data_IF_163354508775
#
_entry.id   IF_163354508775
#
_cell.length_a   1.000
_cell.length_b   1.000
_cell.length_c   1.000
_cell.angle_alpha   90.00
_cell.angle_beta   90.00
_cell.angle_gamma   90.00
#
_symmetry.space_group_name_H-M   'P 1'
#
loop_
_entity.id
_entity.type
_entity.pdbx_description
1 polymer ?
#
# COMPACT_ATOMS: atom_id res chain seq x y z
N UNK A 1 -9.20 -19.76 -5.87
CA UNK A 1 -7.86 -18.60 -6.21
C UNK A 1 -7.87 -17.11 -6.41
N UNK A 2 -7.92 -16.86 -5.50
CA UNK A 2 -7.80 -15.34 -5.26
C UNK A 2 -7.03 -14.06 -5.99
N UNK A 3 -6.11 -14.77 -6.42
CA UNK A 3 -5.02 -14.54 -7.04
C UNK A 3 -4.64 -14.97 -8.95
N UNK A 4 -5.61 -15.09 -9.60
CA UNK A 4 -5.67 -15.61 -10.77
C UNK A 4 -4.06 -15.07 -11.77
N UNK A 5 -3.65 -13.99 -10.75
CA UNK A 5 -2.84 -13.41 -12.31
C UNK A 5 -1.46 -13.58 -11.53
N UNK A 6 -0.85 -14.76 -12.31
CA UNK A 6 0.36 -15.43 -11.83
C UNK A 6 1.28 -14.66 -12.59
N UNK A 7 1.69 -13.57 -12.23
CA UNK A 7 3.11 -12.61 -12.48
C UNK A 7 4.00 -13.47 -11.73
N UNK A 8 5.27 -12.85 -12.07
CA UNK A 8 6.44 -13.41 -10.79
C UNK A 8 6.51 -12.53 -9.64
N UNK A 9 5.91 -10.99 -10.55
CA UNK A 9 5.67 -10.30 -9.29
C UNK A 9 4.45 -10.09 -7.85
N UNK A 10 4.14 -11.37 -8.22
CA UNK A 10 3.28 -11.61 -7.09
C UNK A 10 3.67 -12.30 -6.25
N UNK A 11 4.74 -12.99 -6.05
CA UNK A 11 5.21 -14.05 -5.05
C UNK A 11 5.82 -12.90 -4.04
N UNK A 12 6.48 -11.73 -3.71
CA UNK A 12 7.30 -11.48 -3.08
C UNK A 12 6.21 -10.19 -2.56
N UNK A 13 5.04 -10.14 -3.08
CA UNK A 13 4.09 -8.96 -2.65
C UNK A 13 3.01 -9.77 -1.69
N UNK A 14 2.81 -11.07 -1.99
CA UNK A 14 2.22 -12.05 -0.88
C UNK A 14 2.75 -11.75 0.31
N UNK A 15 3.96 -11.97 0.46
CA UNK A 15 4.55 -11.68 1.78
C UNK A 15 4.10 -10.09 2.94
N UNK A 16 3.62 -9.35 2.05
CA UNK A 16 3.36 -8.49 2.57
C UNK A 16 1.78 -8.39 2.53
N UNK A 17 0.93 -9.16 1.96
CA UNK A 17 -0.40 -9.26 2.09
C UNK A 17 -0.82 -10.40 2.92
N UNK A 18 -0.14 -11.32 3.25
CA UNK A 18 -0.08 -12.36 4.21
C UNK A 18 0.03 -11.55 5.55
N UNK A 19 1.65 -10.66 5.97
CA UNK A 19 1.63 -10.02 7.05
C UNK A 19 0.51 -9.09 7.10
N UNK A 20 0.11 -7.88 6.50
CA UNK A 20 -1.18 -6.86 7.12
C UNK A 20 -2.59 -7.46 7.34
N UNK A 21 -2.57 -8.94 6.53
CA UNK A 21 -3.68 -9.42 6.33
C UNK A 21 -4.02 -10.52 7.74
N UNK A 22 -2.88 -11.15 8.32
CA UNK A 22 -2.73 -11.36 9.89
C UNK A 22 -3.00 -9.94 10.88
N UNK A 23 -2.38 -8.93 10.47
CA UNK A 23 -2.71 -7.84 11.49
C UNK A 23 -3.96 -7.36 11.45
N UNK A 24 -4.96 -7.55 10.60
CA UNK A 24 -6.22 -7.25 10.35
C UNK A 24 -7.11 -7.88 10.83
N UNK A 25 -6.73 -9.47 10.68
CA UNK A 25 -7.88 -10.37 11.15
C UNK A 25 -7.60 -10.62 12.77
N UNK A 26 -6.39 -9.62 13.06
CA UNK A 26 -6.31 -9.96 14.48
C UNK A 26 -6.11 -8.33 15.24
N UNK A 27 -6.74 -8.16 15.00
CA UNK A 27 -6.89 -6.27 15.82
C UNK A 27 -8.00 -6.47 16.37
N UNK A 28 -8.78 -7.41 16.66
CA UNK A 28 -10.18 -7.42 17.13
C UNK A 28 -11.45 -5.85 17.30
N UNK A 29 -11.23 -5.23 16.43
CA UNK A 29 -11.71 -4.09 15.95
C UNK A 29 -12.10 -3.99 14.34
N UNK A 30 -13.25 -2.88 13.88
CA UNK A 30 -12.94 -2.62 12.69
C UNK A 30 -12.06 -1.63 12.21
N UNK A 31 -11.59 -2.45 10.95
CA UNK A 31 -9.93 -1.42 10.56
C UNK A 31 -10.58 -0.74 9.30
N UNK A 32 -9.45 0.31 8.99
CA UNK A 32 -9.81 0.94 8.07
C UNK A 32 -8.42 1.27 7.33
N UNK A 33 -8.54 0.69 6.25
CA UNK A 33 -7.40 0.88 5.07
C UNK A 33 -7.62 1.81 4.50
N UNK A 34 -6.46 2.76 3.44
CA UNK A 34 -6.30 3.37 2.40
C UNK A 34 -5.08 2.80 1.75
N UNK A 35 -5.32 2.63 0.47
CA UNK A 35 -4.23 1.51 -0.39
C UNK A 35 -4.67 2.92 -1.30
N UNK A 36 -3.45 3.39 -2.29
CA UNK A 36 -2.34 4.62 -2.30
C UNK A 36 -2.18 3.54 -3.88
N UNK A 37 -2.25 4.32 -5.29
CA UNK A 37 -1.55 3.80 -6.10
C UNK A 37 -1.84 2.04 -6.00
N UNK A 38 -3.38 2.10 -6.01
CA UNK A 38 -3.78 0.61 -5.66
C UNK A 38 -4.06 -0.03 -7.07
N UNK A 39 -3.46 0.11 -8.47
CA UNK A 39 -3.73 -0.66 -9.57
C UNK A 39 -4.79 -1.57 -9.44
N UNK A 40 -4.65 -2.87 -9.71
CA UNK A 40 -5.23 -4.08 -9.92
C UNK A 40 -6.39 -4.45 -8.79
N UNK A 41 -5.25 -4.09 -7.76
CA UNK A 41 -6.33 -3.76 -6.57
C UNK A 41 -5.72 -5.16 -5.59
N UNK A 42 -4.70 -5.60 -6.00
CA UNK A 42 -4.42 -7.17 -4.86
C UNK A 42 -3.83 -6.72 -3.45
N UNK A 43 -3.49 -5.49 -3.51
CA UNK A 43 -3.12 -5.55 -1.73
C UNK A 43 -4.84 -5.29 -1.38
N UNK A 44 -5.55 -4.47 -2.16
CA UNK A 44 -7.21 -3.87 -1.81
C UNK A 44 -7.90 -5.42 -1.45
N UNK A 45 -7.85 -6.23 -2.21
CA UNK A 45 -8.43 -7.46 -2.11
C UNK A 45 -8.20 -8.07 -0.72
N UNK A 46 -6.53 -8.13 -0.84
CA UNK A 46 -6.05 -9.07 0.55
C UNK A 46 -6.80 -8.65 1.62
N UNK A 47 -6.66 -6.88 1.81
CA UNK A 47 -7.38 -6.29 3.09
C UNK A 47 -8.88 -6.62 2.90
N UNK A 48 -9.59 -6.54 2.40
CA UNK A 48 -10.89 -6.71 2.31
C UNK A 48 -11.33 -7.91 2.76
N UNK A 49 -10.58 -9.18 2.02
CA UNK A 49 -10.60 -10.78 2.94
C UNK A 49 -10.16 -10.97 4.12
N UNK A 50 -9.39 -10.01 4.29
CA UNK A 50 -8.88 -9.85 5.84
C UNK A 50 -9.90 -9.33 6.71
N UNK A 51 -10.89 -8.87 6.28
CA UNK A 51 -12.20 -8.18 7.07
C UNK A 51 -12.39 -6.79 7.29
N UNK A 52 -10.89 -5.30 6.67
CA UNK A 52 -11.21 -4.25 6.37
C UNK A 52 -12.44 -3.59 5.68
N UNK A 53 -12.80 -2.87 6.14
CA UNK A 53 -12.91 -1.76 5.03
C UNK A 53 -12.02 -0.69 4.51
N UNK A 54 -11.88 -0.87 3.28
CA UNK A 54 -10.98 -0.45 2.18
C UNK A 54 -11.38 1.02 1.33
N UNK A 55 -10.40 1.87 1.21
CA UNK A 55 -10.39 3.03 0.65
C UNK A 55 -9.23 2.76 -0.77
N UNK A 56 -9.86 2.51 -1.80
CA UNK A 56 -9.08 1.86 -2.84
C UNK A 56 -8.97 3.38 -3.84
N UNK A 57 -7.43 3.94 -4.23
CA UNK A 57 -7.12 4.75 -4.92
C UNK A 57 -6.36 4.42 -5.88
N UNK A 58 -6.46 5.21 -6.96
CA UNK A 58 -5.48 4.79 -8.66
C UNK A 58 -6.13 6.02 -9.42
N UNK A 59 -4.82 6.46 -9.87
CA UNK A 59 -5.22 7.64 -10.76
C UNK A 59 -5.84 7.08 -12.25
N UNK A 60 -5.86 5.86 -12.35
CA UNK A 60 -6.40 5.44 -13.53
C UNK A 60 -7.66 4.64 -13.45
N UNK A 61 -8.26 5.15 -14.44
CA UNK A 61 -9.62 4.79 -14.44
C UNK A 61 -9.87 3.51 -14.75
N UNK A 62 -8.76 2.93 -15.80
CA UNK A 62 -9.02 1.42 -16.37
C UNK A 62 -8.60 0.47 -15.46
N UNK A 63 -7.39 0.72 -14.56
CA UNK A 63 -6.88 0.23 -13.44
C UNK A 63 -7.89 0.02 -12.45
N UNK A 64 -8.42 1.05 -11.41
CA UNK A 64 -9.91 1.03 -10.76
C UNK A 64 -11.11 0.35 -11.39
N UNK A 65 -11.74 -0.12 -12.80
CA UNK A 65 -12.38 -0.82 -13.43
C UNK A 65 -11.63 -1.85 -12.83
N UNK A 66 -10.37 -2.54 -13.75
CA UNK A 66 -9.67 -3.89 -13.88
C UNK A 66 -10.13 -4.41 -12.43
N UNK A 67 -9.58 -3.55 -11.31
CA UNK A 67 -9.87 -3.91 -9.83
C UNK A 67 -11.26 -4.47 -9.54
N UNK A 68 -11.94 -3.85 -9.94
CA UNK A 68 -13.31 -4.24 -9.51
C UNK A 68 -13.85 -5.13 -10.10
N UNK A 69 -13.55 -5.89 -11.46
CA UNK A 69 -13.52 -7.24 -11.68
C UNK A 69 -13.07 -8.16 -11.02
N UNK A 70 -11.57 -8.08 -10.68
CA UNK A 70 -11.05 -9.06 -9.76
C UNK A 70 -11.55 -8.75 -8.63
N UNK A 71 -12.58 -8.16 -7.41
CA UNK A 71 -13.04 -8.01 -6.76
C UNK A 71 -14.49 -9.36 -7.18
N UNK A 72 -14.79 -8.64 -8.54
CA UNK A 72 -16.10 -9.51 -8.41
C UNK A 72 -15.63 -11.02 -8.71
N UNK A 73 -14.55 -11.26 -9.24
CA UNK A 73 -13.49 -12.79 -9.71
C UNK A 73 -13.44 -13.50 -8.53
N UNK A 74 -13.19 -12.68 -7.40
CA UNK A 74 -12.56 -13.28 -6.29
C UNK A 74 -13.88 -13.53 -5.18
N UNK A 75 -15.09 -13.24 -4.98
CA UNK A 75 -16.30 -13.31 -4.75
C UNK A 75 -16.16 -12.19 -3.96
N UNK A 76 -15.47 -11.15 -3.28
CA UNK A 76 -15.80 -10.30 -3.05
C UNK A 76 -16.17 -8.64 -3.65
N UNK A 77 -17.95 -9.09 -4.31
CA UNK A 77 -18.24 -7.73 -5.38
C UNK A 77 -18.91 -6.62 -3.81
N UNK A 78 -19.46 -7.65 -2.61
CA UNK A 78 -20.38 -7.03 -1.75
C UNK A 78 -19.00 -6.29 -0.10
N UNK A 79 -17.70 -6.49 -0.60
CA UNK A 79 -17.09 -6.03 0.42
C UNK A 79 -17.15 -4.71 0.58
N UNK A 80 -16.39 -4.20 1.48
CA UNK A 80 -16.80 -2.95 1.84
C UNK A 80 -15.63 -1.76 1.62
N UNK A 81 -15.48 -1.99 0.38
CA UNK A 81 -14.50 -1.37 -0.72
C UNK A 81 -15.18 -0.24 -0.99
N UNK A 82 -14.35 0.97 -1.15
CA UNK A 82 -14.58 2.67 -1.80
C UNK A 82 -13.54 2.78 -2.76
N UNK A 83 -14.05 2.75 -4.10
CA UNK A 83 -13.50 2.52 -5.29
C UNK A 83 -13.26 4.23 -5.70
N UNK A 84 -11.96 4.65 -5.91
CA UNK A 84 -11.54 6.25 -6.46
C UNK A 84 -10.54 6.19 -7.75
N UNK A 85 -11.24 6.74 -8.33
CA UNK A 85 -10.30 7.63 -9.70
C UNK A 85 -9.40 8.62 -9.16
N UNK A 86 -8.70 8.73 -9.16
CA UNK A 86 -7.78 10.05 -8.25
C UNK A 86 -6.66 10.12 -8.01
N UNK A 87 -6.36 10.93 -8.20
CA UNK A 87 -4.40 11.68 -7.99
C UNK A 87 -4.47 11.30 -5.97
N UNK A 88 -3.36 10.84 -5.96
CA UNK A 88 -3.06 9.96 -4.32
C UNK A 88 -2.45 11.20 -3.39
N UNK A 89 -1.92 12.00 -3.87
CA UNK A 89 -1.48 13.24 -3.27
C UNK A 89 -2.85 14.03 -2.84
N UNK A 90 -3.47 14.60 -3.79
CA UNK A 90 -4.91 15.67 -3.77
C UNK A 90 -5.98 14.35 -2.36
N UNK A 91 -5.88 13.56 -3.00
CA UNK A 91 -6.73 13.14 -1.84
C UNK A 91 -6.45 13.09 -0.30
N UNK A 92 -4.90 12.11 -0.61
CA UNK A 92 -4.80 12.66 1.29
C UNK A 92 -5.32 14.37 1.25
N UNK A 93 -4.64 14.64 0.93
CA UNK A 93 -4.81 16.73 1.17
C UNK A 93 -6.65 16.81 1.49
N UNK A 94 -6.99 16.34 0.80
CA UNK A 94 -8.57 16.30 1.23
C UNK A 94 -9.19 15.40 2.22
N UNK A 95 -8.48 14.15 2.39
CA UNK A 95 -8.76 13.55 3.78
C UNK A 95 -8.50 13.95 4.93
N UNK A 96 -7.16 14.90 5.17
CA UNK A 96 -6.84 15.76 5.95
C UNK A 96 -7.63 16.81 6.36
N UNK A 97 -8.46 17.84 5.36
CA UNK A 97 -9.28 18.77 5.54
C UNK A 97 -10.52 18.06 5.77
N UNK A 98 -10.48 17.00 5.31
CA UNK A 98 -11.84 16.33 5.94
C UNK A 98 -12.06 15.28 7.60
N UNK A 99 -10.72 15.44 8.37
CA UNK A 99 -10.79 15.13 9.24
C UNK A 99 -10.63 14.02 9.32
N UNK A 100 -10.90 13.18 8.25
CA UNK A 100 -10.82 11.30 8.08
C UNK A 100 -9.45 10.69 8.84
N UNK A 101 -9.40 9.74 9.43
CA UNK A 101 -8.48 9.02 9.52
C UNK A 101 -8.47 7.17 9.15
N UNK A 102 -7.41 6.69 9.03
CA UNK A 102 -7.23 5.33 8.89
C UNK A 102 -6.14 4.62 9.69
N UNK A 103 -6.76 3.41 9.88
CA UNK A 103 -5.66 2.86 10.95
C UNK A 103 -4.61 1.85 10.12
N UNK A 104 -4.69 1.79 8.50
CA UNK A 104 -3.65 1.35 8.23
C UNK A 104 -3.79 1.98 6.91
N UNK A 105 -2.20 2.16 6.60
CA UNK A 105 -2.05 2.82 4.79
C UNK A 105 -1.47 2.03 4.96
N UNK A 106 -1.55 1.61 3.03
CA UNK A 106 -0.78 0.92 2.21
C UNK A 106 -0.15 1.93 0.57
N UNK A 107 1.20 1.73 0.41
CA UNK A 107 1.21 2.31 -0.87
C UNK A 107 2.54 1.65 -1.80
N UNK A 108 2.53 2.05 -3.28
CA UNK A 108 2.99 1.35 -4.44
C UNK A 108 3.29 2.02 -5.23
N UNK A 109 3.59 3.03 -4.96
CA UNK A 109 4.00 4.40 -5.79
C UNK A 109 4.92 3.69 -6.64
N UNK A 110 4.54 4.06 -8.17
CA UNK A 110 5.66 3.78 -9.60
C UNK A 110 6.60 4.92 -9.29
N UNK A 111 8.38 4.50 -10.26
CA UNK A 111 9.17 5.10 -10.05
C UNK A 111 8.52 6.41 -10.80
N UNK A 112 7.91 6.75 -11.88
CA UNK A 112 7.39 7.40 -12.21
C UNK A 112 5.92 7.90 -12.67
N UNK A 113 5.11 8.63 -13.00
CA UNK A 113 3.72 8.83 -13.22
C UNK A 113 2.87 9.92 -13.95
N UNK A 114 2.13 9.76 -14.25
CA UNK A 114 0.97 10.81 -14.13
C UNK A 114 -0.27 10.59 -13.62
N UNK A 115 -0.73 11.70 -13.16
CA UNK A 115 -2.32 11.94 -12.50
C UNK A 115 -2.83 12.46 -14.08
N UNK A 116 -4.36 12.36 -13.47
CA UNK A 116 -5.48 12.33 -14.13
C UNK A 116 -5.84 13.85 -15.31
N UNK A 117 -4.91 14.63 -14.46
CA UNK A 117 -4.86 16.15 -14.76
C UNK A 117 -3.88 16.43 -15.42
N UNK A 118 -2.93 15.58 -15.44
CA UNK A 118 -1.45 15.61 -16.30
C UNK A 118 -0.47 16.32 -14.67
N UNK A 119 -0.42 15.89 -13.70
CA UNK A 119 0.65 16.01 -12.22
C UNK A 119 1.18 15.08 -12.78
N UNK A 120 2.74 15.33 -12.15
CA UNK A 120 3.72 14.50 -12.68
C UNK A 120 4.36 14.33 -11.39
N UNK A 121 4.27 12.87 -11.13
CA UNK A 121 4.62 11.69 -9.89
C UNK A 121 6.35 11.07 -10.63
N UNK A 122 6.87 11.75 -9.54
CA UNK A 122 8.56 11.23 -9.94
C UNK A 122 8.52 10.91 -7.62
N UNK A 123 9.32 9.33 -8.04
CA UNK A 123 9.12 9.11 -6.40
C UNK A 123 10.17 9.43 -5.57
N UNK A 124 11.60 10.12 -6.12
CA UNK A 124 12.90 10.91 -5.61
C UNK A 124 12.34 12.06 -4.72
N UNK A 125 10.96 13.06 -5.11
CA UNK A 125 11.00 13.99 -5.41
C UNK A 125 9.39 13.72 -4.22
N UNK A 126 8.37 12.89 -4.33
CA UNK A 126 7.37 13.21 -4.04
C UNK A 126 7.06 11.65 -2.77
N UNK A 127 8.20 11.29 -2.72
CA UNK A 127 7.15 9.87 -1.37
C UNK A 127 7.65 10.28 0.09
N UNK A 128 8.45 11.20 0.09
CA UNK A 128 8.94 11.52 1.59
C UNK A 128 7.65 12.70 1.99
N UNK A 129 7.69 13.60 1.08
CA UNK A 129 6.32 14.27 1.30
C UNK A 129 5.10 13.86 1.50
N UNK A 130 4.86 12.19 0.61
CA UNK A 130 3.22 11.82 0.49
C UNK A 130 3.24 11.11 1.90
N UNK A 131 4.82 10.32 2.61
CA UNK A 131 4.54 10.06 3.83
C UNK A 131 4.23 10.34 4.74
N UNK A 132 4.83 11.85 5.20
CA UNK A 132 4.55 12.97 6.18
C UNK A 132 3.16 13.31 5.79
N UNK A 133 2.55 13.57 4.75
CA UNK A 133 1.07 13.98 4.55
C UNK A 133 0.45 12.42 5.32
N UNK A 134 0.54 11.23 4.78
CA UNK A 134 -0.42 10.33 5.27
C UNK A 134 -0.14 10.24 6.51
N UNK A 135 0.83 10.45 7.84
CA UNK A 135 1.31 10.46 8.48
C UNK A 135 -0.22 11.32 9.44
N UNK A 136 -0.41 12.47 8.57
CA UNK A 136 -1.57 13.11 9.32
C UNK A 136 -3.24 12.42 9.31
N UNK A 137 -3.21 11.47 8.38
CA UNK A 137 -4.33 10.52 8.45
C UNK A 137 -4.25 9.28 8.87
N UNK A 138 -3.32 8.77 9.98
CA UNK A 138 -2.78 7.64 10.44
C UNK A 138 -3.71 8.08 12.07
N UNK A 139 -4.65 7.12 12.25
CA UNK A 139 -5.11 6.76 13.61
C UNK A 139 -4.75 6.55 14.68
N UNK A 140 -4.89 6.78 15.69
CA UNK A 140 -4.02 6.95 17.16
C UNK A 140 -3.66 5.69 17.24
N UNK A 141 -4.82 4.84 16.80
CA UNK A 141 -4.72 2.88 17.25
C UNK A 141 -4.52 2.39 15.78
N UNK A 142 -3.35 3.47 14.90
CA UNK A 142 -3.15 2.93 13.92
C UNK A 142 -2.10 1.66 13.85
N UNK A 143 -2.43 0.50 13.15
CA UNK A 143 -1.82 -1.16 13.13
C UNK A 143 -0.85 -1.41 12.44
N UNK A 144 -0.88 -0.17 10.70
CA UNK A 144 0.47 -0.35 10.07
C UNK A 144 0.98 0.27 8.78
N UNK A 145 2.07 0.64 8.62
CA UNK A 145 2.04 1.35 7.64
C UNK A 145 3.16 0.98 6.90
N UNK A 146 3.14 0.72 5.25
CA UNK A 146 3.51 -0.01 4.18
C UNK A 146 4.03 0.75 2.83
N UNK A 147 5.15 0.96 2.86
CA UNK A 147 5.33 1.31 1.72
C UNK A 147 6.38 0.43 0.63
N UNK A 148 5.93 0.33 -0.40
CA UNK A 148 6.59 -0.36 -1.27
C UNK A 148 7.73 0.72 -2.43
N UNK A 149 8.84 -0.15 -2.80
CA UNK A 149 9.36 0.82 -4.15
C UNK A 149 9.89 -0.23 -5.10
N UNK A 150 9.91 -0.39 -5.99
CA UNK A 150 10.64 -1.13 -7.23
C UNK A 150 11.32 -0.06 -8.25
N UNK A 151 12.02 0.68 -7.32
CA UNK A 151 12.73 2.00 -7.95
C UNK A 151 14.36 1.73 -7.81
N UNK A 152 14.86 1.01 -8.78
CA UNK A 152 16.60 1.19 -8.64
C UNK A 152 17.07 2.41 -7.76
N UNK A 153 18.13 1.89 -6.78
CA UNK A 153 18.36 3.11 -6.07
C UNK A 153 17.87 3.95 -4.93
N UNK A 154 16.61 3.28 -4.52
CA UNK A 154 15.96 3.98 -3.15
C UNK A 154 16.42 2.57 -2.31
N UNK A 155 17.76 2.68 -1.69
CA UNK A 155 17.76 1.67 -0.45
C UNK A 155 16.84 1.23 0.83
N UNK A 156 16.57 -0.13 1.09
CA UNK A 156 15.55 -0.27 2.49
C UNK A 156 15.80 0.82 3.27
N UNK A 157 16.92 1.26 4.01
CA UNK A 157 17.07 2.05 4.64
C UNK A 157 16.85 3.13 4.48
N UNK A 158 16.61 4.08 3.31
CA UNK A 158 16.20 5.01 3.32
C UNK A 158 14.54 5.25 3.44
N UNK A 159 13.75 4.35 3.07
CA UNK A 159 12.53 4.13 3.68
C UNK A 159 12.77 3.95 5.06
N UNK A 160 13.19 3.28 5.89
CA UNK A 160 13.36 2.81 7.61
C UNK A 160 13.00 4.17 8.10
N UNK A 161 14.40 5.33 7.16
CA UNK A 161 14.43 6.65 7.53
C UNK A 161 13.25 7.74 7.74
N UNK A 162 13.13 7.60 6.72
CA UNK A 162 11.87 8.49 5.79
C UNK A 162 10.16 7.69 6.89
N UNK A 163 9.98 6.81 7.05
CA UNK A 163 9.09 6.14 8.48
C UNK A 163 9.39 6.35 9.25
N UNK A 164 10.58 6.51 10.04
CA UNK A 164 10.75 6.44 10.95
C UNK A 164 10.65 7.65 12.15
N UNK A 165 10.80 8.63 10.79
CA UNK A 165 11.01 10.24 10.96
C UNK A 165 9.45 11.20 11.20
N UNK A 166 8.80 10.28 10.42
CA UNK A 166 7.60 11.07 10.38
C UNK A 166 6.28 10.10 11.15
N UNK A 167 6.71 9.16 11.40
CA UNK A 167 5.43 8.40 12.53
C UNK A 167 6.49 7.97 13.55
N UNK A 168 7.22 9.13 14.23
CA UNK A 168 8.10 9.18 15.25
C UNK A 168 6.55 9.40 16.65
N UNK A 169 6.05 9.79 16.88
CA UNK A 169 4.61 10.31 17.41
C UNK A 169 3.90 8.92 17.92
N UNK A 170 3.95 7.94 16.80
CA UNK A 170 3.27 6.49 17.19
C UNK A 170 4.42 5.50 17.61
N UNK A 171 3.85 4.93 18.85
CA UNK A 171 4.43 3.65 19.42
C UNK A 171 4.59 2.27 18.76
N UNK A 172 5.32 2.19 17.80
CA UNK A 172 5.99 1.06 16.96
C UNK A 172 7.41 0.74 16.50
N UNK A 173 7.43 -0.18 15.36
CA UNK A 173 9.09 -0.41 15.31
C UNK A 173 9.06 -0.17 13.24
N UNK A 174 9.53 0.26 12.87
CA UNK A 174 10.05 0.36 11.61
C UNK A 174 10.95 -0.58 11.38
N UNK A 175 10.74 -2.03 10.22
CA UNK A 175 11.27 -2.76 9.58
C UNK A 175 11.27 -2.68 8.24
N UNK A 176 12.83 -2.41 7.53
CA UNK A 176 12.40 -2.49 6.15
C UNK A 176 13.71 -3.48 5.40
N UNK A 177 13.20 -3.79 3.94
CA UNK A 177 14.12 -5.34 3.47
C UNK A 177 13.92 -4.96 2.19
N UNK A 178 14.92 -5.25 0.96
CA UNK A 178 15.13 -5.90 -0.18
C UNK A 178 14.22 -7.12 -0.55
N UNK A 179 13.18 -6.74 -1.67
CA UNK A 179 12.05 -7.83 -2.03
C UNK A 179 12.26 -8.08 -3.26
N UNK A 180 12.72 -9.52 -3.30
CA UNK A 180 13.37 -10.28 -4.33
C UNK A 180 12.18 -11.49 -4.93
N UNK A 181 12.74 -12.00 -6.14
CA UNK A 181 12.17 -13.22 -6.17
C UNK A 181 12.87 -14.37 -6.37
N UNK A 182 12.77 -15.55 -5.27
CA UNK A 182 13.58 -16.97 -5.69
C UNK A 182 13.68 -17.49 -7.23
N UNK A 183 15.14 -17.27 -7.51
CA UNK A 183 15.52 -17.88 -8.95
C UNK A 183 15.83 -19.35 -8.37
N UNK A 184 15.06 -20.33 -8.53
CA UNK A 184 14.71 -21.70 -8.67
C UNK A 184 15.80 -22.20 -8.68
N UNK A 185 16.66 -22.31 -10.13
CA UNK A 185 17.80 -22.92 -10.54
C UNK A 185 19.13 -22.49 -9.85
N UNK A 186 19.48 -21.16 -9.31
CA UNK A 186 20.43 -20.76 -8.61
C UNK A 186 20.38 -20.84 -7.20
N UNK A 187 19.29 -20.60 -6.46
CA UNK A 187 19.43 -20.50 -5.21
C UNK A 187 19.53 -19.13 -5.04
N UNK A 188 19.16 -17.79 -5.78
CA UNK A 188 19.52 -16.54 -5.44
C UNK A 188 18.68 -16.00 -5.77
N UNK A 189 18.52 -14.55 -4.98
CA UNK A 189 17.34 -13.89 -5.13
C UNK A 189 18.00 -13.08 -6.14
N UNK A 190 16.58 -12.73 -7.23
CA UNK A 190 16.25 -11.78 -8.10
C UNK A 190 16.28 -9.97 -7.41
N UNK A 191 16.99 -9.35 -7.06
CA UNK A 191 16.47 -8.00 -6.28
C UNK A 191 15.11 -7.32 -7.50
N UNK A 192 13.96 -6.84 -6.50
CA UNK A 192 12.76 -6.53 -7.56
C UNK A 192 12.39 -5.07 -6.91
N UNK A 193 13.16 -4.44 -5.24
CA UNK A 193 12.76 -3.68 -4.50
C UNK A 193 12.71 -3.43 -3.02
N UNK A 194 12.54 -2.47 -2.91
CA UNK A 194 12.16 -2.54 -1.44
C UNK A 194 10.87 -2.21 -0.56
N UNK A 195 10.70 -2.77 0.77
CA UNK A 195 9.63 -2.78 1.09
C UNK A 195 9.75 -2.08 2.35
N UNK A 196 9.60 -1.32 3.13
CA UNK A 196 9.23 -0.04 4.27
C UNK A 196 8.11 -0.42 5.40
N UNK A 197 7.83 -1.49 6.49
CA UNK A 197 6.99 -1.65 7.04
C UNK A 197 7.02 -1.02 8.53
N UNK A 198 6.08 -0.11 9.16
CA UNK A 198 6.02 0.58 10.74
C UNK A 198 4.83 -0.57 10.97
N UNK A 199 4.61 -0.53 12.21
CA UNK A 199 3.74 -1.47 12.91
C UNK A 199 3.76 -1.02 14.32
N UNK A 200 2.33 -1.29 15.07
CA UNK A 200 2.64 -0.44 16.02
C UNK A 200 2.64 -1.96 17.24
N UNK A 201 3.03 -1.54 18.41
CA UNK A 201 3.55 -2.17 19.43
C UNK A 201 2.41 -2.93 20.53
#
# INVERSE_FOLDING_TARGET
DVLGSRGLGDVYKRQNWDWFSEKIRNAGRPVKVLNLFAYTGGATLAAAAAGATVTHVDASKGMVTWAKENAVSSGLKDAPIRWLVDDCVKFVEREIRRGNTYDAIIMDPPSYGRGPKGEIWKIEDMIHPLIRLCAKILSEDALFFLVNSYTTGLAPAVLTYMISTELKSWNGHVDSQEIGLPVTNSGLVLPCGASGRWESR
#
